data_IF_368777777961
#
_entry.id   IF_368777777961
#
_cell.length_a   1.000
_cell.length_b   1.000
_cell.length_c   1.000
_cell.angle_alpha   90.00
_cell.angle_beta   90.00
_cell.angle_gamma   90.00
#
_symmetry.space_group_name_H-M   'P 1'
#
loop_
_entity.id
_entity.type
_entity.pdbx_description
1 polymer ?
#
# COMPACT_ATOMS: atom_id res chain seq x y z
N UNK A 1 2.67 -46.48 21.79
CA UNK A 1 2.90 -46.14 20.81
C UNK A 1 1.52 -45.53 20.12
N UNK A 2 1.24 -44.39 19.65
CA UNK A 2 1.32 -43.30 18.73
C UNK A 2 0.24 -43.55 18.15
N UNK A 3 -0.46 -42.55 17.95
CA UNK A 3 -1.77 -42.13 16.53
C UNK A 3 -3.03 -41.05 17.57
N UNK A 4 -2.86 -40.66 18.57
CA UNK A 4 -3.63 -39.18 18.50
C UNK A 4 -2.79 -38.27 18.17
N UNK A 5 -3.47 -36.94 17.67
CA UNK A 5 -2.83 -36.03 16.87
C UNK A 5 -2.51 -35.84 15.09
N UNK A 6 -3.54 -36.24 14.79
CA UNK A 6 -3.86 -35.66 13.55
C UNK A 6 -5.20 -34.68 13.64
N UNK A 7 -5.28 -34.12 13.87
CA UNK A 7 -6.67 -33.01 14.29
C UNK A 7 -5.55 -31.58 14.54
N UNK A 8 -6.12 -30.81 13.87
CA UNK A 8 -5.29 -29.36 13.97
C UNK A 8 -4.10 -28.97 12.81
N UNK A 9 -4.64 -29.36 11.41
CA UNK A 9 -3.65 -28.68 10.48
C UNK A 9 -4.66 -28.91 9.27
N UNK A 10 -5.06 -28.06 8.89
CA UNK A 10 -4.88 -26.16 8.71
C UNK A 10 -5.84 -25.11 8.91
N UNK A 11 -6.08 -25.04 9.89
CA UNK A 11 -6.82 -23.62 10.21
C UNK A 11 -6.22 -22.98 9.71
N UNK A 12 -7.42 -21.71 9.27
CA UNK A 12 -6.84 -20.26 8.31
C UNK A 12 -6.26 -20.68 6.86
N UNK A 13 -7.82 -20.80 6.04
CA UNK A 13 -8.60 -20.59 4.67
C UNK A 13 -8.22 -19.27 5.18
N UNK A 14 -6.59 -18.33 4.98
CA UNK A 14 -6.88 -16.94 5.53
C UNK A 14 -7.05 -16.62 3.73
N UNK A 15 -7.76 -15.46 4.01
CA UNK A 15 -8.96 -14.52 3.44
C UNK A 15 -8.14 -14.45 2.04
N UNK A 16 -8.67 -15.23 0.77
CA UNK A 16 -8.09 -15.08 -0.73
C UNK A 16 -8.75 -13.89 -0.97
N UNK A 17 -7.56 -13.11 -1.18
CA UNK A 17 -8.15 -11.76 -1.59
C UNK A 17 -7.41 -10.55 -0.91
N UNK A 18 -6.33 -10.42 -0.75
CA UNK A 18 -5.91 -9.08 -0.76
C UNK A 18 -6.65 -8.15 -2.12
N UNK A 19 -7.02 -7.27 -1.68
CA UNK A 19 -8.17 -6.78 -3.14
C UNK A 19 -7.29 -6.28 -3.71
N UNK A 20 -7.84 -6.89 -5.75
CA UNK A 20 -7.79 -6.87 -7.09
C UNK A 20 -6.09 -6.56 -6.93
N UNK A 21 -5.00 -7.22 -6.53
CA UNK A 21 -3.94 -6.96 -6.63
C UNK A 21 -3.13 -7.56 -7.97
N UNK A 22 -3.96 -8.10 -9.25
CA UNK A 22 -4.01 -8.15 -10.59
C UNK A 22 -5.12 -7.32 -11.32
N UNK A 23 -4.35 -6.77 -12.30
CA UNK A 23 -5.31 -5.80 -13.28
C UNK A 23 -6.52 -7.03 -13.98
N UNK A 24 -7.65 -6.19 -14.20
CA UNK A 24 -8.78 -6.99 -15.30
C UNK A 24 -8.28 -6.83 -16.41
N UNK A 25 -8.43 -8.15 -17.17
CA UNK A 25 -8.00 -8.42 -18.63
C UNK A 25 -9.23 -7.77 -19.38
N UNK A 26 -10.06 -7.29 -18.75
CA UNK A 26 -11.41 -6.53 -19.59
C UNK A 26 -11.52 -5.04 -19.63
N UNK A 27 -11.27 -4.26 -18.02
CA UNK A 27 -10.93 -2.88 -18.14
C UNK A 27 -10.03 -2.12 -17.74
N UNK A 28 -8.52 -2.98 -17.80
CA UNK A 28 -7.11 -3.24 -17.40
C UNK A 28 -7.31 -1.85 -16.26
N UNK A 29 -8.19 -2.12 -15.36
CA UNK A 29 -7.97 -1.57 -13.80
C UNK A 29 -7.79 -2.64 -12.89
N UNK A 30 -7.49 -1.96 -11.89
CA UNK A 30 -7.75 -2.88 -10.29
C UNK A 30 -7.97 -2.24 -9.41
N UNK A 31 -9.03 -2.68 -9.10
CA UNK A 31 -9.87 -2.09 -7.79
C UNK A 31 -9.08 -2.42 -5.95
N UNK A 32 -8.39 -1.29 -5.34
CA UNK A 32 -7.97 -0.97 -4.50
C UNK A 32 -8.74 -0.92 -3.44
N UNK A 33 -9.83 -0.58 -3.16
CA UNK A 33 -11.17 -0.83 -2.17
C UNK A 33 -12.81 -0.77 -3.03
N UNK A 34 -13.50 -1.28 -2.30
CA UNK A 34 -14.90 -0.87 -2.99
C UNK A 34 -14.99 0.26 -4.30
N UNK A 35 -14.48 1.23 -3.40
CA UNK A 35 -14.82 2.43 -4.28
C UNK A 35 -14.02 3.47 -5.22
N UNK A 36 -12.56 2.47 -4.53
CA UNK A 36 -11.03 2.94 -5.41
C UNK A 36 -10.25 2.12 -6.49
N UNK A 37 -9.85 2.75 -7.73
CA UNK A 37 -9.44 1.46 -8.09
C UNK A 37 -8.13 2.57 -8.83
N UNK A 38 -7.71 1.64 -9.53
CA UNK A 38 -5.89 2.06 -10.86
C UNK A 38 -5.66 2.06 -12.17
N UNK A 39 -5.22 2.58 -12.78
CA UNK A 39 -5.19 1.83 -14.14
C UNK A 39 -4.07 1.22 -13.86
N UNK A 40 -4.14 -0.21 -14.47
CA UNK A 40 -2.86 -1.31 -14.96
C UNK A 40 -2.08 -0.24 -16.15
N UNK A 41 -0.14 -0.34 -16.39
CA UNK A 41 0.24 -0.40 -16.77
C UNK A 41 0.12 -1.86 -18.70
N UNK A 42 0.60 -1.43 -19.50
CA UNK A 42 1.24 -2.14 -20.26
C UNK A 42 1.68 -3.93 -19.85
N UNK A 43 2.46 -3.55 -18.23
CA UNK A 43 2.59 -5.23 -17.79
C UNK A 43 1.46 -5.86 -17.04
N UNK A 44 0.40 -5.15 -16.94
CA UNK A 44 -0.79 -5.65 -16.44
C UNK A 44 -0.67 -5.43 -14.64
N UNK A 45 0.36 -4.14 -14.11
CA UNK A 45 0.53 -4.36 -13.19
C UNK A 45 -0.47 -2.79 -12.89
N UNK A 46 -0.87 -2.67 -11.34
CA UNK A 46 -1.79 -1.15 -11.18
C UNK A 46 -0.54 -0.06 -10.71
N UNK A 47 -0.40 1.10 -11.38
CA UNK A 47 0.45 1.84 -11.19
C UNK A 47 0.13 3.61 -11.63
N UNK A 48 0.38 4.51 -10.82
CA UNK A 48 -0.15 5.72 -11.35
C UNK A 48 -1.20 6.45 -10.30
N UNK A 49 -1.79 7.40 -10.59
CA UNK A 49 -3.29 8.32 -9.52
C UNK A 49 -4.05 6.91 -9.47
N UNK A 50 -4.49 6.78 -7.81
CA UNK A 50 -5.84 6.36 -7.74
C UNK A 50 -6.97 7.11 -7.88
N UNK A 51 -7.90 6.37 -8.08
CA UNK A 51 -9.28 7.57 -8.54
C UNK A 51 -10.45 6.86 -8.22
N UNK A 52 -11.35 7.34 -7.66
CA UNK A 52 -12.44 6.88 -6.79
C UNK A 52 -13.68 6.81 -7.67
N UNK A 53 -14.50 6.10 -7.88
CA UNK A 53 -16.03 6.17 -8.31
C UNK A 53 -16.90 6.74 -8.00
N UNK A 54 -17.94 7.44 -8.66
CA UNK A 54 -18.91 8.24 -8.57
C UNK A 54 -19.56 7.97 -6.89
N UNK A 55 -19.93 8.78 -6.14
CA UNK A 55 -21.29 8.29 -5.23
C UNK A 55 -22.10 6.74 -5.51
N UNK A 56 -22.45 5.96 -4.40
CA UNK A 56 -23.40 4.73 -4.84
C UNK A 56 -22.89 3.99 -6.24
N UNK A 57 -21.14 3.86 -6.34
CA UNK A 57 -20.70 3.17 -7.20
C UNK A 57 -19.52 2.27 -6.88
N UNK A 58 -19.68 0.61 -7.52
CA UNK A 58 -18.74 0.21 -6.99
C UNK A 58 -17.85 -0.04 -7.85
N UNK A 59 -16.25 -0.23 -7.65
CA UNK A 59 -15.35 -0.53 -8.08
C UNK A 59 -15.67 -2.06 -8.58
N UNK A 60 -15.58 -2.68 -10.27
CA UNK A 60 -15.93 -4.07 -10.64
C UNK A 60 -14.41 -4.22 -11.28
N UNK A 61 -14.27 -5.58 -11.37
CA UNK A 61 -13.19 -6.28 -12.64
C UNK A 61 -13.73 -6.48 -13.81
N UNK A 62 -15.55 -6.00 -14.14
CA UNK A 62 -15.95 -6.21 -15.18
C UNK A 62 -15.47 -5.14 -15.99
N UNK A 63 -15.94 -5.06 -17.49
CA UNK A 63 -16.10 -4.23 -18.38
C UNK A 63 -15.80 -2.50 -18.46
N UNK A 64 -16.88 -2.58 -17.43
CA UNK A 64 -17.71 -1.41 -16.47
C UNK A 64 -16.90 -0.95 -14.98
N UNK A 65 -15.68 -0.61 -14.98
CA UNK A 65 -15.07 -0.16 -14.42
C UNK A 65 -15.82 0.50 -12.70
N UNK A 66 -16.98 1.56 -12.92
CA UNK A 66 -17.53 2.04 -11.90
C UNK A 66 -19.20 1.24 -12.25
N UNK A 67 -19.76 0.47 -11.39
CA UNK A 67 -21.37 -0.05 -11.24
C UNK A 67 -22.13 0.41 -10.70
N UNK A 68 -22.97 0.67 -10.05
CA UNK A 68 -24.81 0.55 -9.20
C UNK A 68 -24.57 -0.87 -8.81
N UNK A 69 -24.08 -2.05 -9.34
CA UNK A 69 -24.51 -3.54 -9.09
C UNK A 69 -23.56 -3.70 -7.72
N UNK A 70 -23.80 -3.85 -6.79
CA UNK A 70 -23.25 -4.05 -5.37
C UNK A 70 -22.94 -5.78 -5.26
N UNK A 71 -23.88 -6.57 -6.14
CA UNK A 71 -23.15 -7.97 -6.76
C UNK A 71 -22.21 -7.83 -7.75
N UNK A 72 -21.64 -7.37 -8.02
CA UNK A 72 -20.06 -7.22 -9.00
C UNK A 72 -19.41 -6.27 -9.01
N UNK A 73 -19.10 -5.29 -7.31
CA UNK A 73 -18.46 -5.11 -6.53
C UNK A 73 -17.31 -5.97 -6.03
N UNK A 74 -15.76 -5.41 -6.34
CA UNK A 74 -14.49 -6.38 -6.36
C UNK A 74 -14.75 -5.87 -4.66
N UNK A 75 -13.75 -6.41 -4.11
CA UNK A 75 -13.43 -6.13 -2.98
C UNK A 75 -14.65 -6.10 -1.86
N UNK A 76 -15.70 -7.13 -1.99
CA UNK A 76 -17.18 -7.26 -1.04
C UNK A 76 -16.83 -8.11 0.30
N UNK A 77 -15.18 -8.67 0.27
CA UNK A 77 -14.67 -8.97 1.75
C UNK A 77 -13.71 -8.68 2.28
N UNK A 78 -13.27 -7.30 1.80
CA UNK A 78 -12.04 -6.28 2.31
C UNK A 78 -12.42 -5.56 3.88
N UNK A 79 -13.42 -6.07 3.83
CA UNK A 79 -13.95 -5.52 5.28
C UNK A 79 -13.96 -6.84 6.43
N UNK A 80 -13.76 -7.75 6.30
CA UNK A 80 -13.64 -9.04 7.24
C UNK A 80 -11.61 -8.89 7.86
N UNK A 81 -11.12 -8.05 7.92
CA UNK A 81 -9.91 -8.29 8.78
C UNK A 81 -10.05 -8.10 9.90
N UNK A 82 -10.63 -9.04 10.27
CA UNK A 82 -10.68 -8.60 11.98
C UNK A 82 -9.56 -8.54 12.24
N UNK A 83 -9.91 -7.95 14.12
CA UNK A 83 -8.89 -7.09 14.21
C UNK A 83 -7.52 -7.99 15.25
N UNK A 84 -6.74 -8.74 14.43
CA UNK A 84 -6.40 -9.95 14.52
C UNK A 84 -5.11 -10.42 13.48
N UNK A 85 -5.29 -9.82 12.54
CA UNK A 85 -4.30 -9.54 11.38
C UNK A 85 -3.25 -8.21 11.33
N UNK A 86 -2.39 -8.21 12.46
CA UNK A 86 -1.35 -7.66 12.01
C UNK A 86 -1.09 -6.78 10.74
N UNK A 87 -2.03 -5.77 10.32
CA UNK A 87 -1.09 -4.81 10.02
C UNK A 87 -0.22 -5.10 8.50
N UNK A 88 -1.37 -5.39 7.54
CA UNK A 88 -1.02 -5.02 6.21
C UNK A 88 -1.09 -3.47 5.97
N UNK A 89 -1.42 -2.74 6.34
CA UNK A 89 -1.01 -1.14 6.86
C UNK A 89 0.34 -1.24 6.93
N UNK A 90 1.59 -1.56 6.33
CA UNK A 90 2.71 -0.95 6.12
C UNK A 90 3.59 -2.36 5.37
N UNK A 91 3.78 -1.47 4.29
CA UNK A 91 5.04 -2.26 3.91
C UNK A 91 6.10 -1.95 5.01
N UNK A 92 5.99 -2.83 6.21
CA UNK A 92 6.66 -2.29 7.14
C UNK A 92 7.88 -1.35 6.75
N UNK A 93 7.94 -0.07 7.37
CA UNK A 93 8.92 0.59 7.09
C UNK A 93 10.56 0.33 7.75
N UNK A 94 10.51 -0.94 8.39
CA UNK A 94 11.87 -1.96 8.57
C UNK A 94 12.06 -2.46 6.94
N UNK A 95 10.98 -3.41 6.24
CA UNK A 95 10.60 -3.75 4.91
C UNK A 95 11.28 -3.23 3.72
N UNK A 96 10.86 -1.73 3.95
CA UNK A 96 11.25 -0.68 3.02
C UNK A 96 12.77 -0.32 3.50
N UNK A 97 13.44 -0.29 4.50
CA UNK A 97 14.86 -0.08 4.33
C UNK A 97 14.99 -1.44 4.16
N UNK A 98 14.98 -2.68 4.33
CA UNK A 98 15.49 -4.08 4.01
C UNK A 98 15.73 -4.26 2.49
N UNK A 99 14.91 -3.39 1.90
CA UNK A 99 14.39 -3.50 0.91
C UNK A 99 15.63 -2.83 -0.18
N UNK A 100 15.65 -1.13 0.10
CA UNK A 100 16.61 -0.52 -0.18
C UNK A 100 17.93 -0.74 0.55
N UNK A 101 18.31 -1.38 1.62
CA UNK A 101 19.42 -1.98 2.24
C UNK A 101 20.39 -0.70 2.00
N UNK A 102 20.22 0.55 2.67
CA UNK A 102 20.92 1.87 3.25
C UNK A 102 20.03 2.55 4.19
N UNK A 103 21.51 2.87 4.48
CA UNK A 103 20.98 3.57 5.85
C UNK A 103 20.95 5.28 5.51
N UNK A 104 20.34 6.10 6.18
CA UNK A 104 19.81 7.37 5.52
C UNK A 104 18.16 7.81 5.87
N UNK A 105 18.04 9.31 5.34
CA UNK A 105 16.77 9.45 5.21
C UNK A 105 16.52 9.30 3.88
N UNK A 106 14.64 8.76 3.77
CA UNK A 106 13.97 8.65 2.56
C UNK A 106 12.66 9.17 2.48
N UNK A 107 12.11 9.64 1.35
CA UNK A 107 10.50 9.64 1.25
C UNK A 107 9.71 9.00 2.10
N UNK A 108 8.58 9.31 2.08
CA UNK A 108 7.60 8.47 2.60
C UNK A 108 6.76 8.26 1.80
N UNK A 109 6.78 6.76 0.86
CA UNK A 109 6.00 6.60 -0.22
C UNK A 109 4.57 6.68 -0.33
N UNK A 110 4.22 6.72 0.96
CA UNK A 110 2.43 6.35 1.06
C UNK A 110 1.43 6.94 0.29
N UNK A 111 1.59 8.73 0.77
CA UNK A 111 0.50 9.48 0.44
C UNK A 111 0.93 10.79 0.10
N UNK A 112 0.68 11.34 -1.19
CA UNK A 112 1.05 12.55 -1.97
C UNK A 112 1.11 13.90 -1.69
N UNK A 113 0.56 13.93 -0.41
CA UNK A 113 0.63 15.38 0.41
C UNK A 113 1.28 15.13 1.79
N UNK A 114 0.56 14.36 2.32
CA UNK A 114 1.22 13.97 3.78
C UNK A 114 2.45 13.37 3.87
N UNK A 115 3.40 12.49 2.67
CA UNK A 115 4.55 12.11 2.46
C UNK A 115 6.13 13.20 2.35
N UNK A 116 5.21 14.63 1.86
CA UNK A 116 6.21 15.40 1.94
C UNK A 116 6.85 15.87 3.55
N UNK A 117 5.80 15.86 4.50
CA UNK A 117 6.36 16.27 5.75
C UNK A 117 6.75 15.08 6.37
N UNK A 118 6.74 14.26 5.87
CA UNK A 118 7.43 12.77 6.49
C UNK A 118 8.19 12.24 5.90
N UNK A 119 9.51 11.45 6.70
CA UNK A 119 10.41 10.76 6.28
C UNK A 119 10.94 9.92 6.79
N UNK A 120 11.59 8.88 5.82
CA UNK A 120 11.97 7.56 6.87
C UNK A 120 13.36 7.81 7.03
N UNK A 121 13.34 7.16 8.04
CA UNK A 121 15.25 6.65 8.87
C UNK A 121 15.33 5.43 8.81
N UNK A 122 16.32 4.64 7.67
CA UNK A 122 16.55 4.08 7.95
C UNK A 122 17.81 3.66 8.78
N UNK A 123 18.30 2.48 9.10
CA UNK A 123 19.32 1.80 9.71
C UNK A 123 20.25 0.95 10.10
N UNK A 124 21.34 0.14 9.87
CA UNK A 124 20.99 -1.07 10.40
C UNK A 124 21.72 -1.29 11.60
N UNK A 125 20.87 -2.52 12.42
CA UNK A 125 21.40 -3.22 13.72
C UNK A 125 21.77 -4.04 13.38
N UNK A 126 23.08 -4.93 13.62
CA UNK A 126 23.58 -5.80 13.81
C UNK A 126 23.38 -6.72 12.54
N UNK A 127 21.85 -7.14 11.64
CA UNK A 127 21.42 -8.11 10.78
C UNK A 127 20.83 -7.58 9.90
N UNK A 128 19.87 -6.73 10.38
CA UNK A 128 19.23 -6.12 9.25
C UNK A 128 19.14 -4.86 9.40
N UNK A 129 18.11 -4.44 8.30
CA UNK A 129 17.37 -2.74 8.45
C UNK A 129 16.30 -2.47 9.26
N UNK A 130 16.45 -1.70 9.22
CA UNK A 130 15.50 -1.08 10.28
C UNK A 130 15.05 0.04 10.33
N UNK A 131 13.79 0.65 10.14
CA UNK A 131 13.50 2.25 9.92
C UNK A 131 12.57 2.58 10.88
N UNK A 132 12.03 4.08 10.95
CA UNK A 132 10.85 4.64 11.38
C UNK A 132 10.39 5.92 10.91
N UNK A 133 9.45 6.12 10.74
CA UNK A 133 8.75 7.61 9.75
C UNK A 133 9.15 8.74 11.29
N UNK A 134 9.82 9.51 10.82
CA UNK A 134 9.76 10.72 11.23
C UNK A 134 8.92 11.90 10.47
N UNK A 135 8.62 13.66 11.46
CA UNK A 135 8.02 14.38 10.61
C UNK A 135 9.07 15.45 10.45
N UNK A 136 8.62 15.97 9.53
CA UNK A 136 9.81 17.30 9.51
C UNK A 136 9.25 18.58 10.31
N UNK A 137 10.40 19.14 10.81
CA UNK A 137 9.94 20.54 12.19
C UNK A 137 9.13 21.62 11.52
N UNK A 138 8.16 22.09 11.89
CA UNK A 138 7.51 23.30 11.45
C UNK A 138 7.04 23.16 10.05
N UNK A 139 7.38 23.81 9.11
CA UNK A 139 6.81 24.40 7.73
C UNK A 139 7.85 23.37 7.11
N UNK A 140 8.60 22.68 7.04
CA UNK A 140 9.69 22.16 6.48
C UNK A 140 8.96 21.10 5.54
N UNK A 141 9.42 20.81 4.58
CA UNK A 141 9.42 19.36 3.98
C UNK A 141 10.57 18.93 3.00
N UNK A 142 10.49 17.45 3.29
CA UNK A 142 11.36 16.48 2.94
C UNK A 142 11.30 16.46 1.41
N UNK A 143 13.41 16.73 1.21
CA UNK A 143 14.03 16.88 -0.01
C UNK A 143 14.55 15.55 -0.04
N UNK A 144 14.47 14.89 -1.08
CA UNK A 144 15.41 13.43 -1.31
C UNK A 144 16.22 13.74 -1.99
N UNK A 145 16.52 15.11 -2.21
CA UNK A 145 18.02 14.97 -2.86
C UNK A 145 19.17 15.49 -1.72
N UNK A 146 19.24 16.32 -1.12
CA UNK A 146 19.39 16.69 0.38
C UNK A 146 19.15 15.67 1.50
N UNK A 147 18.38 14.69 1.18
CA UNK A 147 17.93 13.81 2.15
C UNK A 147 17.77 14.62 3.58
N UNK A 148 17.04 15.89 3.55
CA UNK A 148 16.66 16.75 4.85
C UNK A 148 15.61 17.48 4.71
N UNK A 149 14.65 17.83 5.96
CA UNK A 149 13.93 18.95 5.64
C UNK A 149 13.88 20.19 5.15
N UNK A 150 13.73 20.40 3.83
CA UNK A 150 14.08 22.24 3.70
C UNK A 150 12.50 22.98 3.63
N UNK A 151 12.54 24.25 3.55
CA UNK A 151 11.61 25.28 3.14
C UNK A 151 11.59 25.35 1.48
N UNK A 152 10.15 25.19 1.57
CA UNK A 152 9.38 24.52 -0.06
C UNK A 152 9.93 25.37 -0.92
N UNK A 153 10.95 26.80 -0.94
CA UNK A 153 11.22 27.37 -2.05
C UNK A 153 12.74 26.61 -2.78
N UNK A 154 12.81 25.55 -1.75
CA UNK A 154 14.32 25.16 -2.99
C UNK A 154 13.36 24.15 -3.55
N UNK A 155 12.49 23.19 -3.54
CA UNK A 155 12.21 22.22 -3.88
C UNK A 155 12.11 22.38 -5.45
N UNK A 156 11.46 23.74 -5.76
CA UNK A 156 10.91 24.12 -6.63
C UNK A 156 11.87 25.08 -7.86
N UNK A 157 13.06 24.74 -7.75
CA UNK A 157 14.36 25.53 -8.42
C UNK A 157 14.43 24.96 -8.82
N UNK A 158 14.57 23.07 -9.32
CA UNK A 158 15.50 22.37 -10.38
C UNK A 158 14.69 21.51 -10.85
#
# INVERSE_FOLDING_TARGET
MLRLLVFLAIGVLGCQVLCNSSCSTKSRVSCLSQTEFQFCSSASMPRGKVYSCPKNHYCTGESIVCSKNASLAACNGCNECTSDNQLATRTSITEYCRTLRRSGRFPHVQDSSVSIKQYVFCYFSGVSFYGNVYSCPGSTIFDSTTEMCTIQTDVQAR
#
